data_IF_710380238889
#
_entry.id   IF_710380238889
#
_cell.length_a   1.000
_cell.length_b   1.000
_cell.length_c   1.000
_cell.angle_alpha   90.00
_cell.angle_beta   90.00
_cell.angle_gamma   90.00
#
_symmetry.space_group_name_H-M   'P 1'
#
loop_
_entity.id
_entity.type
_entity.pdbx_description
1 polymer ?
#
# COMPACT_ATOMS: atom_id res chain seq x y z
N UNK A 1 -24.05 5.41 -7.01
CA UNK A 1 -23.39 5.86 -6.37
C UNK A 1 -22.13 6.24 -6.91
N UNK A 2 -21.83 7.60 -6.40
CA UNK A 2 -20.64 8.28 -7.04
C UNK A 2 -19.25 7.35 -6.49
N UNK A 3 -18.36 8.02 -7.05
CA UNK A 3 -16.83 7.29 -6.63
C UNK A 3 -16.33 9.04 -5.96
N UNK A 4 -15.84 8.93 -5.01
CA UNK A 4 -14.93 9.99 -4.49
C UNK A 4 -13.72 9.67 -4.81
N UNK A 5 -13.49 8.68 -5.34
CA UNK A 5 -11.89 8.57 -6.09
C UNK A 5 -11.35 8.51 -7.29
N UNK A 6 -10.77 8.37 -7.96
CA UNK A 6 -10.03 7.80 -9.05
C UNK A 6 -8.66 7.29 -9.05
N UNK A 7 -8.83 6.24 -9.82
CA UNK A 7 -7.19 5.00 -9.19
C UNK A 7 -6.68 5.58 -10.41
N UNK A 8 -5.74 6.48 -10.11
CA UNK A 8 -4.71 6.68 -11.31
C UNK A 8 -3.85 6.09 -11.62
N UNK A 9 -3.32 5.60 -11.24
CA UNK A 9 -2.06 4.12 -11.77
C UNK A 9 -2.28 2.95 -10.65
N UNK A 10 -2.27 1.72 -10.88
CA UNK A 10 -2.06 1.09 -10.19
C UNK A 10 -0.60 0.87 -10.15
N UNK A 11 -0.32 0.65 -9.45
CA UNK A 11 1.23 0.32 -9.06
C UNK A 11 1.86 -1.10 -8.80
N UNK A 12 0.91 -2.07 -7.52
CA UNK A 12 1.21 -3.28 -7.31
C UNK A 12 0.83 -3.44 -6.63
N UNK A 13 0.07 -5.35 -6.40
CA UNK A 13 -0.88 -5.68 -5.27
C UNK A 13 0.84 -6.28 -4.52
N UNK A 14 0.63 -6.32 -3.36
CA UNK A 14 1.56 -6.47 -2.47
C UNK A 14 1.19 -7.41 -1.08
N UNK A 15 0.50 -7.94 -1.45
CA UNK A 15 -0.51 -9.35 -0.57
C UNK A 15 -1.68 -9.08 -0.62
N UNK A 16 -2.11 -10.18 0.49
CA UNK A 16 -3.56 -10.21 1.14
C UNK A 16 -4.33 -10.44 0.08
N UNK A 17 -4.44 -11.75 -1.07
CA UNK A 17 -5.35 -11.96 -1.77
C UNK A 17 -6.40 -12.93 -1.28
N UNK A 18 -6.87 -12.90 -0.02
CA UNK A 18 -8.12 -13.70 0.41
C UNK A 18 -9.04 -13.00 -0.12
N UNK A 19 -10.08 -13.93 -0.56
CA UNK A 19 -11.70 -13.91 -0.52
C UNK A 19 -11.99 -12.69 -1.30
N UNK A 20 -10.85 -12.14 -2.57
CA UNK A 20 -11.15 -11.13 -3.25
C UNK A 20 -10.80 -9.98 -2.70
N UNK A 21 -9.73 -9.73 -1.52
CA UNK A 21 -8.77 -9.18 -0.69
C UNK A 21 -7.47 -8.57 -1.53
N UNK A 22 -6.83 -7.81 -1.59
CA UNK A 22 -5.72 -7.72 -1.84
C UNK A 22 -5.40 -6.22 -1.36
N UNK A 23 -3.89 -6.41 -0.43
CA UNK A 23 -2.89 -5.02 -0.15
C UNK A 23 -2.62 -4.54 -1.56
N UNK A 24 -2.88 -3.21 -1.75
CA UNK A 24 -1.63 -2.80 -3.07
C UNK A 24 -1.55 -1.27 -2.70
N UNK A 25 -0.57 -1.05 -3.56
CA UNK A 25 0.15 0.35 -3.40
C UNK A 25 -0.19 0.86 -4.92
N UNK A 26 -1.01 2.01 -5.01
CA UNK A 26 -1.80 2.70 -6.46
C UNK A 26 -1.55 3.97 -6.18
N UNK A 27 -1.60 5.11 -7.32
CA UNK A 27 -1.77 6.45 -7.02
C UNK A 27 -3.57 6.43 -7.05
N UNK A 28 -3.41 7.47 -6.31
CA UNK A 28 -4.84 7.40 -6.36
C UNK A 28 -5.65 9.01 -5.77
N UNK A 29 -6.52 9.65 -6.85
CA UNK A 29 -6.73 11.10 -6.31
C UNK A 29 -7.89 10.77 -5.74
N UNK A 30 -8.12 11.51 -4.47
CA UNK A 30 -9.55 11.50 -3.22
C UNK A 30 -9.85 12.61 -3.70
N UNK A 31 -11.13 12.67 -4.35
CA UNK A 31 -11.89 14.09 -4.08
C UNK A 31 -11.30 15.01 -4.64
N UNK A 32 -10.89 16.02 -4.34
CA UNK A 32 -10.61 16.86 -4.76
C UNK A 32 -8.73 17.16 -4.54
N UNK A 33 -8.60 16.15 -4.21
CA UNK A 33 -6.90 16.30 -3.73
C UNK A 33 -6.40 16.40 -4.61
N UNK A 34 -4.82 16.16 -4.67
CA UNK A 34 -3.86 16.36 -5.86
C UNK A 34 -3.87 14.00 -5.82
N UNK A 35 -3.64 13.83 -7.00
CA UNK A 35 -2.86 12.47 -6.47
C UNK A 35 -2.00 11.86 -5.45
N UNK A 36 -2.40 10.97 -4.59
CA UNK A 36 -1.48 10.62 -3.54
C UNK A 36 -0.98 9.49 -3.55
N UNK A 37 -0.01 8.76 -3.09
CA UNK A 37 0.84 7.61 -2.88
C UNK A 37 -0.29 7.15 -2.17
N UNK A 38 -1.44 5.73 -2.22
CA UNK A 38 -2.00 5.17 -1.45
C UNK A 38 -2.05 3.57 -1.20
N UNK A 39 -1.82 3.29 -0.06
CA UNK A 39 -1.31 2.08 0.34
C UNK A 39 -2.75 1.61 1.02
N UNK A 40 -3.47 0.68 0.30
CA UNK A 40 -4.31 -0.44 1.16
C UNK A 40 -5.24 -1.16 1.13
N UNK A 41 -5.90 -1.76 1.47
CA UNK A 41 -6.83 -2.80 1.26
C UNK A 41 -7.42 -2.64 -0.32
N UNK A 42 -8.06 -3.03 -0.86
CA UNK A 42 -8.94 -3.36 -1.66
C UNK A 42 -9.61 -4.41 -2.12
N UNK A 43 -11.39 -4.41 -1.89
CA UNK A 43 -12.10 -5.76 -2.02
C UNK A 43 -13.02 -5.51 -3.07
N UNK A 44 -12.98 -6.16 -4.12
CA UNK A 44 -14.36 -6.13 -5.39
C UNK A 44 -14.15 -4.71 -6.21
N UNK A 45 -12.83 -4.24 -5.80
CA UNK A 45 -12.57 -2.69 -7.00
C UNK A 45 -13.22 -1.38 -5.35
N UNK A 46 -13.30 -1.67 -4.30
CA UNK A 46 -13.88 -1.05 -3.45
C UNK A 46 -12.64 -0.63 -2.74
N UNK A 47 -11.92 0.33 -2.23
CA UNK A 47 -11.52 0.92 -1.38
C UNK A 47 -11.68 0.53 0.40
N UNK A 48 -10.63 0.05 0.97
CA UNK A 48 -11.08 -0.33 2.45
C UNK A 48 -9.82 0.55 3.29
N UNK A 49 -9.36 -0.24 4.27
CA UNK A 49 -8.26 0.74 5.23
C UNK A 49 -7.10 0.61 4.39
N UNK A 50 -6.85 1.82 4.50
CA UNK A 50 -5.31 2.12 4.40
C UNK A 50 -5.21 3.32 4.88
N UNK A 51 -3.92 3.90 4.01
CA UNK A 51 -3.17 5.02 4.03
C UNK A 51 -2.67 5.97 2.76
N UNK A 52 -3.11 7.33 2.78
CA UNK A 52 -2.48 8.25 2.06
C UNK A 52 -1.38 8.83 2.12
N UNK A 53 -0.12 8.59 1.27
CA UNK A 53 1.07 9.21 1.60
C UNK A 53 1.19 10.41 0.34
N UNK A 54 2.10 11.93 1.15
CA UNK A 54 2.17 12.44 -0.15
C UNK A 54 3.83 12.37 -0.20
N UNK A 55 4.44 12.79 -1.42
CA UNK A 55 5.68 12.46 -2.02
C UNK A 55 6.44 11.96 -1.25
N UNK A 56 6.82 13.38 0.21
CA UNK A 56 7.81 13.18 1.07
C UNK A 56 7.55 12.17 2.13
N UNK A 57 6.07 12.21 2.42
CA UNK A 57 6.17 10.60 3.37
C UNK A 57 6.76 9.35 2.76
N UNK A 58 5.82 9.13 1.56
CA UNK A 58 6.50 8.16 0.59
C UNK A 58 7.81 8.03 0.74
N UNK A 59 8.74 8.90 0.46
CA UNK A 59 10.21 9.03 0.42
C UNK A 59 11.11 8.41 1.81
N UNK A 60 9.93 9.21 3.18
CA UNK A 60 10.63 8.78 4.27
C UNK A 60 10.10 7.54 4.43
N UNK A 61 9.09 6.67 3.92
CA UNK A 61 8.72 4.73 4.25
C UNK A 61 9.56 4.26 3.29
N UNK A 62 9.78 4.63 2.23
CA UNK A 62 11.06 3.96 1.51
C UNK A 62 12.64 3.73 2.23
N UNK A 63 12.86 4.20 3.08
CA UNK A 63 13.81 4.68 3.98
C UNK A 63 13.89 3.78 4.92
N UNK A 64 12.57 3.93 5.54
CA UNK A 64 11.98 3.33 6.76
C UNK A 64 12.00 1.85 6.39
N UNK A 65 11.14 1.50 5.00
CA UNK A 65 11.57 0.11 4.74
C UNK A 65 12.26 -0.84 4.64
N UNK A 66 13.46 -0.05 4.23
CA UNK A 66 14.70 -0.32 3.85
C UNK A 66 15.39 -0.56 5.23
N UNK A 67 15.22 0.00 6.33
CA UNK A 67 15.84 -0.27 7.18
C UNK A 67 14.63 -1.65 8.11
N UNK A 68 13.70 -1.28 8.33
CA UNK A 68 12.54 -2.09 8.92
C UNK A 68 13.11 -3.54 8.36
N UNK A 69 13.10 -3.89 7.04
CA UNK A 69 13.45 -5.17 6.32
C UNK A 69 14.71 -5.54 6.94
N UNK A 70 16.15 -4.99 7.11
CA UNK A 70 16.81 -5.12 7.38
C UNK A 70 17.06 -6.01 9.11
N UNK A 71 16.01 -4.87 9.74
CA UNK A 71 16.08 -5.29 10.94
C UNK A 71 15.44 -6.62 10.86
N UNK A 72 14.08 -6.94 10.33
CA UNK A 72 13.22 -7.91 10.33
C UNK A 72 14.42 -9.10 10.20
N UNK A 73 15.27 -9.20 9.43
CA UNK A 73 16.09 -9.93 9.04
C UNK A 73 16.56 -10.51 10.24
N UNK A 74 17.36 -9.83 10.77
CA UNK A 74 18.34 -10.26 11.61
C UNK A 74 17.58 -10.58 12.77
N UNK A 75 16.46 -10.23 12.81
CA UNK A 75 15.67 -10.61 14.18
C UNK A 75 14.81 -11.75 14.01
N UNK A 76 14.17 -12.40 12.88
CA UNK A 76 13.39 -13.51 12.46
C UNK A 76 14.64 -14.60 11.80
N UNK A 77 15.32 -14.09 11.19
CA UNK A 77 16.35 -14.86 10.30
C UNK A 77 15.80 -15.68 9.50
N UNK A 78 15.22 -16.87 9.49
CA UNK A 78 14.92 -17.47 8.38
C UNK A 78 13.44 -17.25 7.98
N UNK A 79 12.97 -17.12 9.01
CA UNK A 79 11.04 -17.20 9.47
C UNK A 79 10.50 -16.75 8.07
N UNK A 80 10.93 -15.90 7.33
CA UNK A 80 10.17 -15.25 6.28
C UNK A 80 10.34 -16.64 5.30
N UNK A 81 11.38 -17.40 5.45
CA UNK A 81 11.13 -18.58 4.05
C UNK A 81 10.24 -19.13 4.07
N UNK A 82 9.79 -19.37 5.15
CA UNK A 82 8.54 -20.14 5.34
C UNK A 82 7.48 -20.01 4.82
N UNK A 83 7.98 -18.71 4.57
CA UNK A 83 6.39 -18.11 4.45
C UNK A 83 5.74 -18.25 3.17
#
# INVERSE_FOLDING_TARGET
MSKNFELVKKIAVIGGKADGVAKEINIVKWGVYNPMIDIRRWQNGEPKKGISLSYEEAKKLLEALQEALTETEGITGNANEKG
#
